data_IF_351334908926
#
_entry.id   IF_351334908926
#
_cell.length_a   1.000
_cell.length_b   1.000
_cell.length_c   1.000
_cell.angle_alpha   90.00
_cell.angle_beta   90.00
_cell.angle_gamma   90.00
#
_symmetry.space_group_name_H-M   'P 1'
#
loop_
_entity.id
_entity.type
_entity.pdbx_description
1 polymer ?
#
# COMPACT_ATOMS: atom_id res chain seq x y z
N UNK A 1 5.12 9.79 2.09
CA UNK A 1 4.70 8.66 0.92
C UNK A 1 4.95 7.26 1.48
N UNK A 2 4.06 6.34 1.68
CA UNK A 2 3.89 5.29 1.82
C UNK A 2 4.82 4.51 1.29
N UNK A 3 5.58 2.90 2.13
CA UNK A 3 6.41 2.07 1.80
C UNK A 3 5.77 1.34 0.00
N UNK A 4 6.80 1.12 -0.87
CA UNK A 4 6.68 -0.03 -1.75
C UNK A 4 5.89 0.99 -3.17
N UNK A 5 5.20 2.15 -2.73
CA UNK A 5 5.04 2.67 -3.75
C UNK A 5 5.75 3.32 -4.83
N UNK A 6 5.37 3.96 -6.09
CA UNK A 6 5.61 5.12 -6.92
C UNK A 6 4.83 6.05 -6.69
N UNK A 7 5.46 7.33 -6.31
CA UNK A 7 4.75 8.60 -6.24
C UNK A 7 5.42 9.69 -7.39
N UNK A 8 4.70 10.12 -8.25
CA UNK A 8 4.58 11.35 -9.35
C UNK A 8 3.83 11.76 -10.06
N UNK A 9 4.21 12.93 -10.73
CA UNK A 9 3.55 14.29 -10.86
C UNK A 9 3.51 14.97 -10.05
N UNK A 10 2.97 16.47 -10.35
CA UNK A 10 3.11 17.90 -10.27
C UNK A 10 1.41 18.22 -10.09
N UNK A 11 0.59 18.33 -8.89
CA UNK A 11 1.09 17.85 -7.30
C UNK A 11 1.33 16.46 -7.48
N UNK A 12 2.41 16.22 -6.24
CA UNK A 12 2.37 14.30 -6.00
C UNK A 12 1.35 13.68 -5.98
N UNK A 13 1.33 12.80 -6.51
CA UNK A 13 0.16 11.49 -6.66
C UNK A 13 0.53 9.97 -6.70
N UNK A 14 0.20 9.60 -5.98
CA UNK A 14 -0.22 7.65 -6.37
C UNK A 14 0.00 6.89 -7.52
N UNK A 15 1.10 6.38 -8.20
CA UNK A 15 0.99 5.99 -9.56
C UNK A 15 1.34 4.64 -9.37
N UNK A 16 0.61 3.93 -8.44
CA UNK A 16 0.79 2.16 -8.28
C UNK A 16 2.30 2.11 -7.82
N UNK A 17 2.24 0.24 -7.33
CA UNK A 17 3.57 0.05 -6.60
C UNK A 17 5.07 0.09 -7.50
N UNK A 18 6.30 0.17 -6.84
CA UNK A 18 7.22 -0.16 -7.62
C UNK A 18 8.18 -1.56 -7.91
N UNK A 19 6.80 -2.45 -8.66
CA UNK A 19 6.98 -3.74 -9.27
C UNK A 19 8.34 -3.94 -9.73
N UNK A 20 8.77 -2.67 -10.22
CA UNK A 20 10.22 -3.42 -10.88
C UNK A 20 11.14 -3.25 -9.49
N UNK A 21 11.49 -2.56 -8.64
CA UNK A 21 12.12 -2.51 -7.44
C UNK A 21 12.03 -3.87 -6.64
N UNK A 22 10.77 -4.28 -6.16
CA UNK A 22 10.23 -5.41 -5.57
C UNK A 22 11.13 -6.37 -6.52
N UNK A 23 10.80 -6.57 -8.08
CA UNK A 23 11.01 -8.18 -8.48
C UNK A 23 12.56 -7.83 -8.53
N UNK A 24 13.18 -6.96 -8.55
CA UNK A 24 14.94 -7.08 -8.10
C UNK A 24 15.15 -7.54 -6.50
N UNK A 25 14.80 -6.84 -5.53
CA UNK A 25 14.91 -7.58 -4.44
C UNK A 25 14.20 -8.50 -3.90
N UNK A 26 13.81 -9.46 -4.73
CA UNK A 26 13.12 -10.86 -4.51
C UNK A 26 11.87 -11.30 -4.24
N UNK A 27 11.47 -9.89 -4.24
CA UNK A 27 9.67 -10.46 -3.69
C UNK A 27 9.18 -11.31 -5.16
N UNK A 28 8.41 -12.43 -4.80
CA UNK A 28 8.04 -12.89 -5.36
C UNK A 28 6.64 -12.76 -5.84
N UNK A 29 5.86 -13.23 -6.90
CA UNK A 29 4.83 -12.63 -7.77
C UNK A 29 3.42 -12.39 -6.93
N UNK A 30 3.39 -13.35 -5.97
CA UNK A 30 2.01 -13.20 -4.72
C UNK A 30 2.35 -12.48 -4.16
N UNK A 31 3.28 -11.69 -3.10
CA UNK A 31 3.72 -11.00 -2.43
C UNK A 31 3.38 -9.38 -2.84
N UNK A 32 3.88 -9.37 -4.35
CA UNK A 32 3.92 -8.22 -4.88
C UNK A 32 2.53 -7.87 -5.74
N UNK A 33 1.75 -8.83 -5.37
CA UNK A 33 0.11 -9.19 -5.86
C UNK A 33 -0.63 -8.54 -4.62
N UNK A 34 -0.26 -9.22 -3.37
CA UNK A 34 -0.80 -8.49 -2.12
C UNK A 34 -0.43 -7.18 -2.04
N UNK A 35 0.34 -6.85 -2.09
CA UNK A 35 0.66 -5.13 -1.68
C UNK A 35 -0.04 -4.58 -2.78
N UNK A 36 0.27 -4.67 -3.95
CA UNK A 36 -0.41 -4.24 -4.77
C UNK A 36 -2.36 -3.78 -5.08
N UNK A 37 -2.72 -4.59 -4.29
CA UNK A 37 -4.19 -5.18 -4.02
C UNK A 37 -4.26 -4.01 -3.01
N UNK A 38 -3.53 -4.34 -1.70
CA UNK A 38 -3.32 -3.04 -0.44
C UNK A 38 -3.84 -2.01 -0.83
N UNK A 39 -2.75 -1.19 -1.91
CA UNK A 39 -2.64 -0.11 -2.01
C UNK A 39 -3.63 0.10 -3.26
N UNK A 40 -4.36 -0.42 -3.47
CA UNK A 40 -5.94 -0.24 -4.56
C UNK A 40 -6.76 0.21 -3.31
N UNK A 41 -7.22 -0.64 -2.52
CA UNK A 41 -8.40 -0.58 -1.13
C UNK A 41 -7.71 0.68 -0.55
N UNK A 42 -6.16 0.86 0.16
CA UNK A 42 -6.05 2.72 0.36
C UNK A 42 -6.40 3.51 -0.03
N UNK A 43 -6.17 3.65 -1.75
CA UNK A 43 -6.17 4.67 -2.90
C UNK A 43 -7.64 4.59 -3.59
N UNK A 44 -8.23 3.96 -3.12
CA UNK A 44 -9.42 3.66 -4.09
C UNK A 44 -10.27 4.69 -3.80
N UNK A 45 -11.42 5.02 -4.23
CA UNK A 45 -12.17 6.49 -3.91
C UNK A 45 -13.53 5.57 -3.21
N UNK A 46 -13.77 4.18 -3.02
CA UNK A 46 -15.00 3.78 -1.89
C UNK A 46 -14.96 4.04 -0.80
N UNK A 47 -14.12 3.95 0.03
CA UNK A 47 -13.54 3.83 1.27
C UNK A 47 -12.32 4.99 2.12
N UNK A 48 -12.90 5.20 3.43
CA UNK A 48 -11.98 5.89 4.31
C UNK A 48 -11.05 5.46 4.70
N UNK A 49 -9.81 5.74 5.25
CA UNK A 49 -8.51 4.72 5.77
C UNK A 49 -8.78 4.31 6.45
N UNK A 50 -9.75 4.58 7.73
CA UNK A 50 -10.28 3.28 8.83
C UNK A 50 -10.53 2.06 8.34
N UNK A 51 -12.12 2.37 7.24
CA UNK A 51 -12.76 1.50 6.37
C UNK A 51 -11.13 0.70 5.47
N UNK A 52 -10.70 0.95 4.91
CA UNK A 52 -9.54 0.32 3.94
C UNK A 52 -9.21 -0.73 5.07
N UNK A 53 -8.29 -0.05 6.23
CA UNK A 53 -7.26 -0.86 7.41
C UNK A 53 -8.43 -1.98 7.62
N UNK A 54 -9.59 -1.59 8.36
CA UNK A 54 -10.54 -2.69 8.16
C UNK A 54 -11.04 -3.89 7.02
N UNK A 55 -11.06 -3.62 5.88
CA UNK A 55 -11.28 -4.46 4.76
C UNK A 55 -9.40 -5.03 4.49
N UNK A 56 -8.77 -4.49 4.48
CA UNK A 56 -7.52 -5.19 4.52
C UNK A 56 -7.08 -6.25 5.70
N UNK A 57 -7.96 -5.94 6.77
CA UNK A 57 -7.15 -7.31 7.69
C UNK A 57 -8.08 -8.23 7.45
N UNK A 58 -9.55 -7.79 7.03
CA UNK A 58 -10.26 -9.45 6.61
C UNK A 58 -9.87 -9.75 5.53
N UNK A 59 -9.50 -9.28 4.25
CA UNK A 59 -9.48 -9.65 3.23
C UNK A 59 -7.59 -10.16 2.79
N UNK A 60 -7.03 -10.05 3.94
CA UNK A 60 -5.52 -10.68 3.33
C UNK A 60 -4.78 -10.97 4.84
N UNK A 61 -4.44 -12.24 5.28
CA UNK A 61 -3.29 -12.89 6.12
C UNK A 61 -2.59 -11.86 6.44
N UNK A 62 -2.39 -12.25 7.71
CA UNK A 62 -0.70 -11.66 8.51
C UNK A 62 0.49 -11.82 7.54
N UNK A 63 1.02 -10.94 7.21
CA UNK A 63 2.46 -10.71 6.69
C UNK A 63 3.44 -9.13 6.74
N UNK A 64 4.29 -10.08 7.11
CA UNK A 64 5.35 -8.49 7.46
C UNK A 64 5.14 -7.42 6.52
N UNK A 65 4.73 -7.57 5.15
CA UNK A 65 4.41 -6.16 4.49
C UNK A 65 3.02 -5.90 4.36
N UNK A 66 1.65 -6.24 4.42
CA UNK A 66 1.04 -6.29 5.07
C UNK A 66 0.78 -5.36 6.79
N UNK A 67 1.75 -6.02 7.58
CA UNK A 67 1.59 -5.00 8.79
C UNK A 67 2.38 -4.19 8.48
N UNK A 68 3.58 -3.65 8.02
CA UNK A 68 4.30 -2.52 7.60
C UNK A 68 3.61 -1.20 6.98
N UNK A 69 2.64 -1.80 6.17
CA UNK A 69 1.73 -1.09 5.27
C UNK A 69 0.82 -0.22 6.16
N UNK A 70 0.09 -0.67 7.12
CA UNK A 70 -1.05 -0.30 7.74
C UNK A 70 -0.31 0.30 9.11
N UNK A 71 0.61 -0.43 9.51
CA UNK A 71 1.33 0.63 10.74
C UNK A 71 1.63 1.88 10.13
N UNK A 72 2.67 1.86 8.79
CA UNK A 72 2.79 3.42 8.34
C UNK A 72 1.32 4.50 8.32
N UNK A 73 0.63 3.98 7.56
CA UNK A 73 -0.65 4.52 7.71
C UNK A 73 -1.25 5.02 8.94
N UNK A 74 -1.78 3.91 10.06
CA UNK A 74 -2.39 4.45 11.13
C UNK A 74 -1.42 5.40 11.83
N UNK A 75 0.05 5.63 11.81
CA UNK A 75 1.27 6.26 12.11
C UNK A 75 1.24 7.54 11.74
N UNK A 76 0.75 7.87 10.40
CA UNK A 76 1.08 9.26 9.47
C UNK A 76 0.48 10.51 10.26
N UNK A 77 1.22 10.93 10.83
CA UNK A 77 0.38 12.68 11.42
C UNK A 77 -0.12 13.49 10.74
N UNK A 78 1.08 13.41 9.31
CA UNK A 78 0.40 14.11 7.92
C UNK A 78 -0.64 13.75 7.06
N UNK A 79 -1.00 12.59 7.40
CA UNK A 79 -1.57 12.04 5.97
C UNK A 79 -0.64 11.04 4.99
N UNK A 80 -1.41 10.45 3.85
CA UNK A 80 -0.54 9.55 3.11
C UNK A 80 -0.49 10.38 1.77
N UNK A 81 0.28 10.70 0.88
CA UNK A 81 0.52 11.26 -0.06
C UNK A 81 -0.15 12.36 -0.63
#
# INVERSE_FOLDING_TARGET
VPPYILAAKEPLKYQGINSIGLKRRGYDQKTRKDIKEIYKIVFGTKMNINQAIIEIKNKFNDSNHRNMILNFIENSKRGII
#
